data_IF_425990737528
#
_entry.id   IF_425990737528
#
_cell.length_a   1.000
_cell.length_b   1.000
_cell.length_c   1.000
_cell.angle_alpha   90.00
_cell.angle_beta   90.00
_cell.angle_gamma   90.00
#
_symmetry.space_group_name_H-M   'P 1'
#
loop_
_entity.id
_entity.type
_entity.pdbx_description
1 polymer ?
#
# COMPACT_ATOMS: atom_id res chain seq x y z
N UNK A 1 -15.64 -21.63 18.09
CA UNK A 1 -14.82 -20.37 18.12
C UNK A 1 -15.35 -19.16 17.43
N UNK A 2 -16.20 -18.21 18.12
CA UNK A 2 -16.94 -17.46 18.02
C UNK A 2 -15.84 -15.86 17.68
N UNK A 3 -15.10 -15.99 17.37
CA UNK A 3 -13.81 -14.77 17.46
C UNK A 3 -14.15 -13.98 16.21
N UNK A 4 -14.23 -12.73 16.86
CA UNK A 4 -13.93 -11.78 15.03
C UNK A 4 -12.70 -10.74 15.42
N UNK A 5 -12.45 -10.60 14.30
CA UNK A 5 -11.34 -9.82 13.80
C UNK A 5 -12.05 -8.74 13.01
N UNK A 6 -11.37 -7.47 14.08
CA UNK A 6 -12.05 -5.61 13.10
C UNK A 6 -10.63 -4.96 12.74
N UNK A 7 -10.84 -5.02 11.10
CA UNK A 7 -9.54 -4.31 10.74
C UNK A 7 -10.36 -2.92 10.40
N UNK A 8 -9.53 -2.18 10.27
CA UNK A 8 -9.47 -0.68 10.14
C UNK A 8 -8.34 -0.33 9.42
N UNK A 9 -8.79 0.56 8.19
CA UNK A 9 -8.06 1.23 7.58
C UNK A 9 -8.26 2.64 7.20
N UNK A 10 -7.92 3.77 7.74
CA UNK A 10 -8.12 4.97 7.68
C UNK A 10 -7.89 5.73 6.09
N UNK A 11 -7.95 6.23 5.22
CA UNK A 11 -7.96 7.15 4.31
C UNK A 11 -8.20 8.45 4.66
N UNK A 12 -7.54 9.32 4.24
CA UNK A 12 -7.91 10.81 3.91
C UNK A 12 -9.21 11.36 4.22
N UNK A 13 -9.96 11.03 3.27
CA UNK A 13 -11.68 11.59 3.27
C UNK A 13 -12.42 10.28 3.73
N UNK A 14 -12.00 9.35 4.16
CA UNK A 14 -12.98 7.89 4.84
C UNK A 14 -12.20 6.84 5.56
N UNK A 15 -12.80 6.56 6.15
CA UNK A 15 -12.16 5.35 7.06
C UNK A 15 -13.49 3.75 6.56
N UNK A 16 -12.42 2.80 6.29
CA UNK A 16 -12.70 1.72 6.00
C UNK A 16 -12.58 0.92 7.18
N UNK A 17 -14.06 0.08 7.47
CA UNK A 17 -13.97 -0.80 8.38
C UNK A 17 -14.41 -1.97 7.82
N UNK A 18 -14.15 -3.56 8.43
CA UNK A 18 -14.77 -4.84 8.44
C UNK A 18 -14.23 -5.78 9.74
N UNK A 19 -15.32 -6.29 9.84
CA UNK A 19 -15.19 -7.31 10.67
C UNK A 19 -15.62 -9.37 9.97
N UNK A 20 -14.53 -9.91 10.42
CA UNK A 20 -14.36 -10.93 10.33
C UNK A 20 -14.63 -12.22 11.21
N UNK A 21 -15.23 -13.56 10.91
CA UNK A 21 -15.30 -14.38 11.09
C UNK A 21 -14.29 -15.23 10.88
N UNK A 22 -13.41 -15.98 11.74
CA UNK A 22 -12.07 -16.37 10.52
C UNK A 22 -11.58 -16.15 9.44
N UNK A 23 -11.52 -16.43 7.66
CA UNK A 23 -11.64 -16.40 6.77
C UNK A 23 -13.26 -15.51 6.29
N UNK A 24 -14.26 -15.06 6.65
CA UNK A 24 -15.93 -15.07 6.05
C UNK A 24 -15.67 -13.41 6.63
N UNK A 25 -15.84 -12.40 5.85
CA UNK A 25 -16.08 -11.19 6.01
C UNK A 25 -17.78 -11.07 6.30
N UNK A 26 -18.33 -10.57 7.84
CA UNK A 26 -19.40 -10.71 8.11
C UNK A 26 -20.26 -9.36 7.82
N UNK A 27 -19.39 -8.21 7.94
CA UNK A 27 -19.44 -6.80 7.67
C UNK A 27 -18.36 -6.36 7.36
N UNK A 28 -19.08 -5.22 6.38
CA UNK A 28 -18.12 -4.06 5.93
C UNK A 28 -18.50 -2.89 5.68
N UNK A 29 -18.18 -1.36 6.09
CA UNK A 29 -18.35 -0.06 5.92
C UNK A 29 -17.28 0.76 5.48
N UNK A 30 -17.66 1.41 4.43
CA UNK A 30 -17.01 2.84 4.19
C UNK A 30 -17.94 3.75 4.82
N UNK A 31 -16.79 4.69 5.23
CA UNK A 31 -17.36 5.84 6.45
C UNK A 31 -16.61 6.79 5.87
N UNK A 32 -17.37 7.95 5.42
CA UNK A 32 -17.13 9.27 4.25
C UNK A 32 -16.86 9.91 5.35
N UNK A 33 -15.91 11.19 5.07
CA UNK A 33 -15.67 12.01 5.99
C UNK A 33 -15.66 13.53 5.22
N UNK A 34 -16.56 14.35 5.41
CA UNK A 34 -16.71 15.65 4.34
C UNK A 34 -15.74 16.91 5.02
N UNK A 35 -15.18 17.33 4.48
CA UNK A 35 -14.26 18.29 4.84
C UNK A 35 -14.79 19.09 6.06
N UNK A 36 -16.35 19.73 6.03
CA UNK A 36 -16.64 20.22 7.03
C UNK A 36 -16.56 19.54 8.67
N UNK A 37 -16.55 18.20 8.59
CA UNK A 37 -16.00 17.21 9.62
C UNK A 37 -14.75 17.17 10.26
N UNK A 38 -13.98 17.49 8.91
CA UNK A 38 -12.39 17.48 9.48
C UNK A 38 -11.82 19.12 10.10
N UNK A 39 -12.11 19.80 9.20
CA UNK A 39 -12.08 21.18 9.39
C UNK A 39 -11.78 21.48 10.79
N UNK A 40 -12.34 20.99 11.91
CA UNK A 40 -11.59 21.39 13.17
C UNK A 40 -10.55 20.71 13.91
N UNK A 41 -9.97 19.90 13.24
CA UNK A 41 -8.55 19.35 12.90
C UNK A 41 -7.82 19.56 12.55
N UNK A 42 -6.02 20.34 13.28
CA UNK A 42 -5.63 20.60 12.92
C UNK A 42 -3.89 19.97 11.95
N UNK A 43 -4.33 18.77 12.62
CA UNK A 43 -3.24 17.56 12.29
C UNK A 43 -3.92 16.50 12.32
N UNK A 44 -3.62 15.06 11.72
CA UNK A 44 -3.89 13.96 10.96
C UNK A 44 -3.94 13.18 12.84
N UNK A 45 -3.26 13.50 13.92
CA UNK A 45 -3.69 12.82 14.94
C UNK A 45 -4.86 13.14 15.78
N UNK A 46 -5.16 14.73 15.68
CA UNK A 46 -6.09 15.00 16.19
C UNK A 46 -7.39 14.22 16.07
N UNK A 47 -7.38 13.57 14.82
CA UNK A 47 -8.71 12.60 14.38
C UNK A 47 -9.43 11.68 14.89
N UNK A 48 -8.34 11.25 15.94
CA UNK A 48 -8.41 9.26 16.12
C UNK A 48 -9.54 9.31 16.56
N UNK A 49 -10.00 10.51 17.83
CA UNK A 49 -11.36 10.13 18.87
C UNK A 49 -12.56 10.53 18.03
N UNK A 50 -12.71 11.15 17.25
CA UNK A 50 -13.81 11.48 16.12
C UNK A 50 -13.91 10.53 16.01
N UNK A 51 -12.74 9.56 14.97
CA UNK A 51 -13.11 8.11 13.69
C UNK A 51 -13.39 7.30 14.77
N UNK A 52 -12.78 6.78 16.02
CA UNK A 52 -13.16 5.86 16.51
C UNK A 52 -14.33 5.63 16.78
N UNK A 53 -14.64 7.12 17.30
CA UNK A 53 -16.76 7.01 17.83
C UNK A 53 -17.37 6.64 17.12
N UNK A 54 -17.43 7.35 15.34
CA UNK A 54 -18.03 7.00 14.29
C UNK A 54 -17.76 5.38 14.09
N UNK A 55 -16.86 4.79 14.51
CA UNK A 55 -16.59 3.11 14.30
C UNK A 55 -17.40 2.72 15.23
N UNK A 56 -17.12 2.89 16.52
CA UNK A 56 -17.92 2.37 17.71
C UNK A 56 -19.62 2.61 17.20
N UNK A 57 -19.41 3.47 17.03
CA UNK A 57 -20.81 3.85 16.40
C UNK A 57 -22.00 2.66 15.05
N UNK A 58 -20.87 2.80 14.47
CA UNK A 58 -21.10 1.78 13.29
C UNK A 58 -21.18 0.12 13.38
N UNK A 59 -20.35 0.06 14.47
CA UNK A 59 -20.61 -1.51 15.01
C UNK A 59 -21.82 -1.31 15.91
N UNK A 60 -21.99 -0.94 17.03
CA UNK A 60 -23.44 -0.79 17.02
C UNK A 60 -24.39 -1.14 16.22
N UNK A 61 -24.70 -0.18 15.62
CA UNK A 61 -25.60 -0.29 14.89
C UNK A 61 -25.93 -1.39 13.89
N UNK A 62 -24.45 -2.42 13.24
CA UNK A 62 -24.90 -3.44 13.10
C UNK A 62 -24.99 -4.49 14.06
N UNK A 63 -25.47 -4.07 15.16
CA UNK A 63 -25.48 -5.19 16.24
C UNK A 63 -24.71 -6.33 16.44
N UNK A 64 -23.08 -5.85 16.29
CA UNK A 64 -22.07 -6.43 15.91
C UNK A 64 -21.53 -7.01 17.61
N UNK A 65 -21.31 -8.45 18.11
CA UNK A 65 -21.25 -8.85 19.57
C UNK A 65 -19.62 -8.50 19.76
N UNK A 66 -19.15 -7.27 20.37
CA UNK A 66 -18.29 -6.78 20.44
C UNK A 66 -16.95 -7.56 21.61
N UNK A 67 -17.69 -7.93 22.41
CA UNK A 67 -16.76 -9.19 23.36
C UNK A 67 -16.56 -10.29 22.75
N UNK A 68 -16.90 -10.45 21.61
CA UNK A 68 -16.27 -11.19 20.49
C UNK A 68 -15.11 -11.19 19.85
N UNK A 69 -14.91 -9.83 19.91
CA UNK A 69 -13.56 -9.17 19.24
C UNK A 69 -12.71 -9.23 20.01
N UNK A 70 -11.30 -10.17 19.70
CA UNK A 70 -10.36 -10.93 20.10
C UNK A 70 -9.04 -9.91 19.42
N UNK A 71 -9.27 -9.45 18.25
CA UNK A 71 -8.11 -8.90 17.82
C UNK A 71 -8.81 -7.78 16.69
N UNK A 72 -7.82 -6.74 17.10
CA UNK A 72 -8.45 -5.19 16.26
C UNK A 72 -7.01 -4.66 15.18
N UNK A 73 -7.00 -5.04 13.93
CA UNK A 73 -5.98 -4.67 13.07
C UNK A 73 -5.91 -3.48 12.14
N UNK A 74 -5.49 -2.37 12.69
CA UNK A 74 -5.29 -1.06 11.88
C UNK A 74 -4.14 -1.11 11.07
N UNK A 75 -4.56 -0.43 9.80
CA UNK A 75 -3.40 -0.37 8.73
C UNK A 75 -2.01 0.27 9.46
N UNK A 76 -1.31 0.03 9.18
CA UNK A 76 0.08 0.68 9.79
C UNK A 76 0.36 1.87 8.91
N UNK A 77 0.58 2.81 9.78
CA UNK A 77 1.13 4.08 9.38
C UNK A 77 2.92 4.03 9.10
N UNK A 78 3.24 5.74 8.72
CA UNK A 78 4.38 6.37 8.66
C UNK A 78 5.14 6.32 9.71
N UNK A 79 5.66 4.91 10.30
CA UNK A 79 6.58 4.99 11.45
C UNK A 79 7.97 4.63 11.08
N UNK A 80 8.82 4.40 11.99
CA UNK A 80 10.85 3.95 11.28
C UNK A 80 10.31 2.84 10.99
N UNK A 81 11.75 2.82 9.96
CA UNK A 81 11.43 2.55 8.86
C UNK A 81 11.92 0.48 9.84
N UNK A 82 11.08 -0.21 9.52
CA UNK A 82 10.79 -2.04 10.20
C UNK A 82 10.59 -3.09 9.41
N UNK A 83 11.08 -4.13 9.25
CA UNK A 83 10.87 -5.71 9.29
C UNK A 83 9.38 -6.13 8.74
N UNK A 84 9.33 -6.54 7.80
CA UNK A 84 7.53 -7.44 7.64
C UNK A 84 7.00 -7.95 8.90
N UNK A 85 5.66 -7.44 9.33
CA UNK A 85 5.43 -8.57 10.79
C UNK A 85 4.26 -7.98 10.77
N UNK A 86 3.87 -8.66 11.74
CA UNK A 86 2.78 -8.47 12.72
C UNK A 86 3.48 -7.53 13.94
N UNK A 87 3.02 -6.34 14.26
CA UNK A 87 3.35 -5.95 15.10
C UNK A 87 2.31 -5.28 16.43
N UNK A 88 2.50 -5.97 17.99
CA UNK A 88 1.66 -5.30 18.88
C UNK A 88 1.58 -3.88 19.10
N UNK A 89 0.38 -3.32 18.84
CA UNK A 89 0.63 -1.64 19.24
C UNK A 89 0.96 -1.17 21.24
N UNK A 90 2.12 -1.06 21.16
CA UNK A 90 2.62 -0.23 22.32
C UNK A 90 3.15 1.09 22.76
N UNK A 91 3.31 1.75 23.56
CA UNK A 91 3.53 2.96 23.52
C UNK A 91 4.47 3.66 22.83
N UNK A 92 5.59 2.77 22.82
CA UNK A 92 6.71 3.58 21.22
C UNK A 92 5.75 3.77 20.36
N UNK A 93 4.83 3.01 19.23
CA UNK A 93 4.47 3.14 18.65
C UNK A 93 4.01 4.30 18.41
N UNK A 94 2.87 4.59 19.19
CA UNK A 94 1.38 5.37 19.79
C UNK A 94 2.32 6.47 19.60
N UNK A 95 3.59 6.72 20.11
CA UNK A 95 3.88 8.22 20.09
C UNK A 95 4.74 8.75 18.58
N UNK A 96 5.32 7.66 18.14
CA UNK A 96 5.84 8.06 16.88
C UNK A 96 4.68 8.38 16.06
N UNK A 97 3.79 7.79 15.92
CA UNK A 97 1.83 7.53 14.96
C UNK A 97 1.86 8.95 15.13
N UNK A 98 1.68 9.35 16.54
CA UNK A 98 1.51 10.64 16.74
C UNK A 98 2.22 11.77 16.16
N UNK A 99 3.66 11.67 16.82
CA UNK A 99 4.29 12.50 16.26
C UNK A 99 4.83 12.98 14.86
N UNK A 100 3.99 11.63 13.96
CA UNK A 100 4.46 11.73 12.40
C UNK A 100 5.59 11.55 11.93
N UNK A 101 6.46 10.85 12.75
CA UNK A 101 7.70 11.17 12.53
C UNK A 101 8.63 10.68 10.94
N UNK A 102 8.04 10.12 10.39
CA UNK A 102 8.20 9.84 9.08
C UNK A 102 7.18 10.63 8.02
N UNK A 103 5.72 11.25 8.55
CA UNK A 103 5.41 11.78 7.62
C UNK A 103 3.70 12.10 8.49
N UNK A 104 2.79 13.28 8.17
CA UNK A 104 1.76 12.81 8.55
C UNK A 104 0.78 12.27 7.85
N UNK A 105 -0.39 11.06 7.70
CA UNK A 105 -0.81 10.56 6.79
C UNK A 105 -1.93 9.76 7.42
N UNK A 106 -3.08 9.77 6.92
CA UNK A 106 -4.32 8.99 7.71
C UNK A 106 -4.17 7.75 7.83
N UNK A 107 -3.09 7.13 7.45
CA UNK A 107 -2.77 5.96 7.55
C UNK A 107 -2.15 5.61 8.99
N UNK A 108 -1.79 6.57 9.94
CA UNK A 108 -1.17 6.49 10.95
C UNK A 108 -2.24 6.29 12.19
N UNK A 109 -3.85 6.82 11.91
CA UNK A 109 -4.72 6.87 12.24
C UNK A 109 -4.86 5.13 13.03
N UNK A 110 -4.70 4.14 12.38
CA UNK A 110 -5.03 2.41 12.48
C UNK A 110 -4.90 2.57 13.41
N UNK A 111 -3.18 2.43 14.04
CA UNK A 111 -2.52 1.70 15.01
C UNK A 111 -2.94 2.54 16.07
N UNK A 112 -3.47 4.02 16.36
CA UNK A 112 -3.79 4.66 17.26
C UNK A 112 -5.52 3.68 17.68
N UNK A 113 -6.17 4.43 16.45
CA UNK A 113 -7.67 3.58 16.46
C UNK A 113 -8.05 2.38 17.13
N UNK A 114 -7.14 1.25 16.58
CA UNK A 114 -7.22 0.13 16.64
C UNK A 114 -6.78 -0.05 18.46
N UNK A 115 -5.68 0.47 19.31
CA UNK A 115 -4.97 0.25 20.63
C UNK A 115 -6.38 0.89 21.12
N UNK A 116 -6.98 2.18 21.07
CA UNK A 116 -8.30 2.72 22.11
C UNK A 116 -9.38 2.24 21.86
N UNK A 117 -9.92 1.37 20.36
CA UNK A 117 -10.68 0.42 21.09
C UNK A 117 -10.17 -0.77 21.25
N UNK A 118 -9.60 -1.55 21.05
CA UNK A 118 -8.70 -2.93 22.19
C UNK A 118 -9.01 -2.32 24.01
N UNK A 119 -8.78 -1.42 24.27
CA UNK A 119 -8.72 -1.01 25.39
C UNK A 119 -10.09 -1.04 25.81
N UNK A 120 -11.04 -0.74 25.39
CA UNK A 120 -13.14 -0.29 25.55
C UNK A 120 -13.48 -1.98 25.36
N UNK A 121 -12.87 -2.82 25.05
CA UNK A 121 -13.19 -4.26 24.44
C UNK A 121 -12.42 -5.15 25.54
N UNK A 122 -13.04 -6.44 26.45
CA UNK A 122 -12.75 -7.19 27.72
C UNK A 122 -11.59 -7.75 26.72
N UNK A 123 -11.29 -8.49 26.27
CA UNK A 123 -10.26 -9.66 25.59
C UNK A 123 -9.15 -9.58 24.26
N UNK A 124 -9.82 -7.97 23.56
CA UNK A 124 -9.16 -7.26 22.59
C UNK A 124 -7.65 -7.32 22.31
N UNK A 125 -6.47 -7.20 21.35
CA UNK A 125 -5.68 -6.50 20.99
C UNK A 125 -5.48 -6.29 19.70
N UNK A 126 -4.34 -4.85 20.07
CA UNK A 126 -4.39 -4.11 18.90
C UNK A 126 -2.80 -4.13 18.70
N UNK A 127 -3.12 -4.29 16.58
CA UNK A 127 -2.03 -4.60 16.25
C UNK A 127 -1.68 -3.82 14.78
N UNK A 128 -0.79 -3.79 14.07
CA UNK A 128 -0.40 -3.18 13.12
C UNK A 128 0.32 -4.14 12.21
N UNK A 129 0.24 -4.02 11.03
CA UNK A 129 1.09 -5.45 9.80
C UNK A 129 1.20 -4.66 8.87
N UNK A 130 2.45 -4.83 8.38
CA UNK A 130 3.03 -4.76 6.78
C UNK A 130 3.11 -3.33 6.58
N UNK A 131 3.17 -2.09 7.08
CA UNK A 131 3.36 -1.04 7.10
C UNK A 131 3.71 -0.45 5.74
N UNK A 132 3.23 0.77 4.79
CA UNK A 132 4.52 1.39 4.14
C UNK A 132 6.10 1.37 4.15
N UNK A 133 6.18 1.56 5.42
CA UNK A 133 7.78 1.94 5.24
C UNK A 133 8.69 0.15 5.74
N UNK A 134 7.50 -0.53 5.41
CA UNK A 134 8.45 -1.93 5.45
C UNK A 134 9.79 -1.91 4.70
N UNK A 135 10.98 -2.04 5.47
CA UNK A 135 12.52 -2.10 5.13
C UNK A 135 12.99 -3.19 5.61
N UNK A 136 13.32 -3.55 4.23
CA UNK A 136 14.31 -5.37 3.96
C UNK A 136 14.97 -5.44 3.26
N UNK A 137 15.66 -4.03 2.61
CA UNK A 137 16.37 -3.96 1.44
C UNK A 137 17.46 -4.42 1.89
N UNK A 138 18.25 -5.03 0.70
CA UNK A 138 19.95 -5.48 0.81
C UNK A 138 20.38 -4.33 0.62
N UNK A 139 21.52 -4.20 1.35
CA UNK A 139 22.94 -3.20 1.47
C UNK A 139 22.31 -2.45 -0.18
N UNK A 140 22.74 -2.93 -1.29
CA UNK A 140 22.91 -2.72 -2.39
C UNK A 140 21.96 -1.90 -2.89
N UNK A 141 20.23 -2.57 -2.59
CA UNK A 141 19.46 -1.80 -2.99
C UNK A 141 19.15 -0.22 -2.20
N UNK A 142 20.40 0.17 -1.10
CA UNK A 142 20.14 1.32 -0.61
C UNK A 142 20.76 2.27 -1.35
N UNK A 143 21.58 1.94 -2.14
CA UNK A 143 22.79 2.89 -2.72
C UNK A 143 22.26 3.92 -4.12
N UNK A 144 22.36 4.71 -3.74
CA UNK A 144 22.30 5.57 -5.17
C UNK A 144 23.32 5.58 -5.98
N UNK A 145 23.60 7.06 -6.78
CA UNK A 145 24.90 7.55 -7.33
C UNK A 145 25.62 8.49 -6.82
N UNK A 146 25.16 9.12 -5.35
CA UNK A 146 26.00 9.66 -4.47
C UNK A 146 25.07 9.57 -3.59
N UNK A 147 26.31 9.86 -2.32
CA UNK A 147 26.18 9.35 -0.78
C UNK A 147 25.08 10.15 0.03
N UNK A 148 24.78 11.19 -0.28
CA UNK A 148 23.84 12.19 0.44
C UNK A 148 22.01 11.78 0.25
N UNK A 149 22.26 10.90 -1.14
CA UNK A 149 20.82 10.44 -1.43
C UNK A 149 20.68 8.74 -1.90
N UNK A 150 20.13 8.47 -0.21
CA UNK A 150 20.28 7.04 0.04
C UNK A 150 18.76 6.29 -0.22
N UNK A 151 18.59 5.94 -1.24
CA UNK A 151 17.26 4.98 -1.08
C UNK A 151 16.54 4.53 -0.08
N UNK A 152 14.76 4.40 -0.42
CA UNK A 152 14.37 4.40 0.89
C UNK A 152 13.12 3.50 0.38
N UNK A 153 12.85 2.48 1.44
CA UNK A 153 11.81 1.55 1.00
C UNK A 153 10.08 2.28 1.70
N UNK A 154 9.69 2.75 0.34
CA UNK A 154 8.47 2.89 0.90
C UNK A 154 7.63 2.81 -0.50
N UNK A 155 6.62 1.51 0.11
CA UNK A 155 6.09 0.83 -0.94
C UNK A 155 4.13 0.51 0.00
N UNK A 156 3.39 -0.30 -1.20
CA UNK A 156 2.32 -0.89 -0.94
C UNK A 156 2.51 -2.29 -0.30
N UNK A 157 3.32 -2.33 0.76
CA UNK A 157 3.65 -3.47 1.62
C UNK A 157 2.94 -4.58 2.41
N UNK A 158 1.70 -4.19 2.64
CA UNK A 158 0.66 -5.22 2.72
C UNK A 158 -0.07 -5.58 2.04
N UNK A 159 -0.35 -5.02 0.66
CA UNK A 159 -0.85 -5.89 -0.67
C UNK A 159 0.09 -6.48 -1.05
N UNK A 160 1.42 -6.50 -0.95
CA UNK A 160 2.57 -7.40 -2.23
C UNK A 160 3.00 -8.65 -1.23
N UNK A 161 2.99 -8.02 0.03
CA UNK A 161 3.19 -9.46 0.84
C UNK A 161 1.88 -10.06 1.17
N UNK A 162 0.36 -10.00 1.13
CA UNK A 162 -0.98 -10.35 1.22
C UNK A 162 -0.89 -11.05 -0.41
N UNK A 163 -0.52 -10.50 -1.45
CA UNK A 163 -0.78 -11.34 -2.70
C UNK A 163 0.38 -12.50 -2.72
N UNK A 164 1.28 -12.12 -2.61
CA UNK A 164 2.81 -13.16 -2.30
C UNK A 164 2.35 -14.30 -1.71
N UNK A 165 1.94 -14.16 -0.12
CA UNK A 165 1.53 -15.14 0.43
C UNK A 165 0.39 -16.18 0.27
N UNK A 166 -0.46 -15.38 -0.75
CA UNK A 166 -1.98 -15.81 -1.09
C UNK A 166 -1.50 -16.50 -2.18
N UNK A 167 -0.88 -16.15 -3.18
CA UNK A 167 -0.19 -17.08 -4.17
C UNK A 167 0.67 -18.44 -3.83
N UNK A 168 1.57 -18.13 -2.73
CA UNK A 168 2.10 -19.27 -2.23
C UNK A 168 0.85 -20.49 -1.81
N UNK A 169 0.71 -20.04 -1.01
CA UNK A 169 -0.70 -20.79 -0.54
C UNK A 169 -1.82 -21.42 -1.55
N UNK A 170 -1.52 -20.76 -2.24
CA UNK A 170 -3.13 -21.16 -3.52
C UNK A 170 -2.18 -22.43 -4.84
N UNK A 171 -0.79 -22.36 -5.07
CA UNK A 171 -0.03 -22.90 -5.39
C UNK A 171 0.72 -24.46 -4.07
N UNK A 172 0.11 -24.58 -3.20
CA UNK A 172 0.82 -25.27 -1.96
C UNK A 172 2.29 -25.31 -2.56
N UNK A 173 2.71 -23.72 -2.13
CA UNK A 173 4.35 -23.65 -1.98
C UNK A 173 4.35 -22.72 -0.68
N UNK A 174 5.50 -22.43 -0.40
CA UNK A 174 6.05 -21.76 1.00
C UNK A 174 6.79 -20.30 0.43
N UNK A 175 5.96 -19.13 1.01
CA UNK A 175 6.45 -18.28 0.03
C UNK A 175 7.58 -17.59 0.61
N UNK A 176 8.45 -18.25 1.65
CA UNK A 176 9.61 -17.95 2.14
C UNK A 176 10.92 -19.14 1.33
N UNK A 177 10.08 -19.59 0.23
CA UNK A 177 11.20 -20.32 -0.68
C UNK A 177 11.16 -20.00 -1.87
N UNK A 178 10.00 -18.57 -2.09
CA UNK A 178 10.01 -18.29 -3.43
C UNK A 178 10.77 -17.29 -3.94
N UNK A 179 11.06 -16.82 -5.05
CA UNK A 179 11.78 -15.25 -5.45
C UNK A 179 10.05 -14.87 -6.44
N UNK A 180 9.58 -14.33 -6.29
CA UNK A 180 8.63 -13.52 -6.90
C UNK A 180 9.25 -12.02 -7.01
N UNK A 181 8.03 -11.63 -8.26
CA UNK A 181 8.40 -9.76 -8.51
C UNK A 181 6.51 -9.69 -8.66
N UNK A 182 6.56 -8.65 -7.64
CA UNK A 182 4.94 -8.35 -7.02
C UNK A 182 5.09 -6.90 -7.77
N UNK A 183 3.96 -6.90 -9.05
CA UNK A 183 3.52 -5.20 -8.89
C UNK A 183 2.06 -4.80 -8.64
N UNK A 184 2.51 -4.19 -7.58
CA UNK A 184 0.48 -3.57 -7.01
C UNK A 184 0.46 -2.06 -8.02
N UNK A 185 -0.21 -2.01 -9.02
CA UNK A 185 -0.84 -1.03 -9.72
C UNK A 185 -2.09 -0.73 -9.44
N UNK A 186 -2.08 0.64 -8.97
CA UNK A 186 -3.50 1.47 -8.19
C UNK A 186 -3.03 3.03 -8.59
N UNK A 187 -3.56 3.75 -7.55
CA UNK A 187 -3.21 5.44 -7.98
C UNK A 187 -1.53 5.57 -7.33
N UNK A 188 -0.91 5.04 -6.80
CA UNK A 188 -0.03 4.61 -6.98
C UNK A 188 1.11 2.89 -7.41
N UNK A 189 1.96 3.13 -8.16
CA UNK A 189 2.52 1.86 -8.65
C UNK A 189 3.36 1.54 -7.52
N UNK A 190 3.92 0.12 -7.31
CA UNK A 190 4.96 -0.46 -6.86
C UNK A 190 5.61 -1.96 -7.24
N UNK A 191 6.68 -1.71 -7.68
CA UNK A 191 7.32 -2.90 -8.11
C UNK A 191 8.11 -3.84 -7.45
N UNK A 192 8.04 -4.59 -6.58
CA UNK A 192 9.17 -5.26 -5.56
C UNK A 192 9.73 -6.61 -6.15
N UNK A 193 11.14 -6.91 -5.53
CA UNK A 193 11.51 -8.47 -6.02
C UNK A 193 11.78 -8.67 -4.46
N UNK A 194 11.22 -9.89 -4.51
CA UNK A 194 10.52 -10.71 -3.19
C UNK A 194 11.57 -12.15 -3.88
N UNK A 195 12.36 -11.85 -2.71
CA UNK A 195 13.47 -13.10 -2.13
C UNK A 195 13.19 -13.98 -0.69
N UNK A 196 12.74 -15.05 -1.09
CA UNK A 196 12.61 -15.75 -0.14
C UNK A 196 11.50 -15.21 1.00
N UNK A 197 10.84 -14.80 0.61
CA UNK A 197 9.73 -14.59 1.74
C UNK A 197 10.08 -12.56 2.01
N UNK A 198 11.27 -11.59 1.62
CA UNK A 198 11.76 -10.20 1.81
C UNK A 198 11.81 -9.46 0.70
N UNK A 199 10.97 -8.17 0.77
CA UNK A 199 11.36 -7.82 -0.03
C UNK A 199 12.60 -6.83 0.00
N UNK A 200 13.56 -7.35 -1.12
CA UNK A 200 15.12 -6.97 -0.94
C UNK A 200 15.33 -5.66 -1.96
N UNK A 201 14.07 -5.44 -2.77
CA UNK A 201 14.23 -3.83 -3.95
C UNK A 201 12.86 -3.40 -3.74
N UNK A 202 12.63 -2.64 -4.07
CA UNK A 202 11.46 -2.33 -4.23
C UNK A 202 11.54 -0.64 -4.71
N UNK A 203 10.94 0.14 -5.73
CA UNK A 203 10.93 1.16 -6.11
C UNK A 203 9.82 2.54 -4.74
N UNK A 204 10.58 3.73 -4.43
CA UNK A 204 9.87 3.98 -4.12
C UNK A 204 8.46 4.52 -4.36
N UNK A 205 7.64 4.55 -3.81
CA UNK A 205 6.25 4.57 -5.11
C UNK A 205 5.58 5.86 -4.47
N UNK A 206 5.96 6.69 -3.31
CA UNK A 206 5.28 8.04 -2.98
C UNK A 206 6.17 9.20 -3.46
N UNK A 207 7.76 8.92 -3.90
CA UNK A 207 8.47 10.18 -3.86
C UNK A 207 9.07 10.01 -5.35
N UNK A 208 8.70 9.98 -6.33
CA UNK A 208 8.82 9.96 -7.69
C UNK A 208 10.25 9.20 -8.15
N UNK A 209 9.78 8.30 -8.11
CA UNK A 209 10.98 6.98 -8.16
C UNK A 209 9.84 5.94 -8.83
N UNK A 210 10.09 4.59 -9.62
CA UNK A 210 10.06 3.71 -10.60
C UNK A 210 9.10 4.17 -11.50
N UNK A 211 7.83 3.57 -11.89
CA UNK A 211 6.77 4.24 -13.08
C UNK A 211 6.16 5.38 -12.79
N UNK A 212 5.82 6.26 -13.51
CA UNK A 212 4.13 7.13 -13.24
C UNK A 212 2.85 6.23 -13.19
N UNK A 213 2.06 6.65 -12.52
CA UNK A 213 0.70 6.02 -12.34
C UNK A 213 -0.33 6.41 -12.82
N UNK A 214 -1.35 6.56 -12.02
CA UNK A 214 -2.44 7.39 -12.46
C UNK A 214 -2.34 8.87 -11.68
N UNK A 215 -1.59 9.10 -10.69
CA UNK A 215 -1.33 10.40 -9.98
C UNK A 215 0.13 10.99 -9.53
N UNK A 216 0.78 10.07 -9.91
CA UNK A 216 2.60 9.92 -9.92
C UNK A 216 3.27 10.17 -10.74
N UNK A 217 4.57 11.16 -10.44
CA UNK A 217 5.15 11.05 -11.99
C UNK A 217 5.92 10.12 -12.01
N UNK A 218 6.15 9.13 -10.83
CA UNK A 218 7.11 8.25 -10.83
C UNK A 218 8.91 9.15 -11.39
N UNK A 219 9.67 7.85 -11.91
CA UNK A 219 11.07 9.03 -12.16
C UNK A 219 10.98 9.97 -13.35
N UNK A 220 11.36 11.25 -12.91
CA UNK A 220 11.68 12.44 -13.47
C UNK A 220 13.27 12.63 -14.21
N UNK A 221 13.74 13.42 -15.02
CA UNK A 221 14.73 13.64 -15.71
C UNK A 221 15.03 14.53 -14.84
N UNK A 222 16.36 14.50 -13.91
CA UNK A 222 16.82 14.76 -12.45
C UNK A 222 17.29 16.41 -12.97
N UNK A 223 17.94 16.46 -14.28
CA UNK A 223 18.60 17.86 -14.48
C UNK A 223 17.17 18.37 -14.83
N UNK A 224 16.55 17.97 -15.31
CA UNK A 224 15.38 19.16 -15.58
C UNK A 224 14.35 19.80 -14.63
N UNK A 225 14.78 18.48 -13.36
CA UNK A 225 13.74 19.07 -11.89
C UNK A 225 14.59 20.15 -11.17
N UNK A 226 16.40 19.92 -11.17
CA UNK A 226 16.91 21.18 -10.81
C UNK A 226 16.46 22.24 -11.30
N UNK A 227 16.54 22.47 -12.56
CA UNK A 227 16.08 23.43 -13.15
C UNK A 227 14.68 23.86 -13.06
N UNK A 228 14.14 22.93 -12.59
CA UNK A 228 12.89 24.06 -12.75
C UNK A 228 12.63 24.50 -11.21
N UNK A 229 13.34 23.14 -9.87
CA UNK A 229 13.55 24.07 -8.75
C UNK A 229 14.39 25.32 -8.29
N UNK A 230 14.66 25.96 -9.22
CA UNK A 230 15.62 27.04 -9.27
C UNK A 230 15.05 28.36 -10.37
N UNK A 231 13.93 27.72 -11.05
CA UNK A 231 13.77 28.83 -12.17
C UNK A 231 13.02 29.76 -11.81
N UNK A 232 12.47 29.60 -10.30
CA UNK A 232 11.74 30.77 -9.42
C UNK A 232 10.38 30.52 -10.24
N UNK A 233 9.66 29.90 -11.25
CA UNK A 233 8.27 29.90 -11.89
C UNK A 233 7.65 28.66 -10.89
N UNK A 234 8.25 28.01 -9.82
CA UNK A 234 7.66 26.86 -8.98
C UNK A 234 7.84 27.07 -7.42
N UNK A 235 7.30 26.86 -6.64
CA UNK A 235 7.41 26.56 -5.29
C UNK A 235 7.90 25.16 -4.88
N UNK A 236 8.31 24.56 -3.81
CA UNK A 236 8.55 23.64 -3.12
C UNK A 236 7.59 22.92 -3.21
N UNK A 237 6.07 23.18 -2.94
CA UNK A 237 4.98 22.57 -2.68
C UNK A 237 4.68 22.45 -4.13
N UNK A 238 4.46 23.97 -4.89
CA UNK A 238 4.44 22.78 -6.51
C UNK A 238 5.38 21.87 -7.19
N UNK A 239 6.46 21.60 -7.02
CA UNK A 239 6.85 20.95 -7.34
C UNK A 239 7.03 19.41 -6.70
N UNK A 240 6.21 19.52 -5.86
CA UNK A 240 5.98 18.39 -4.43
C UNK A 240 4.33 17.58 -5.12
N UNK A 241 3.81 18.78 -5.58
CA UNK A 241 2.24 18.77 -6.31
C UNK A 241 2.47 17.65 -7.54
N UNK A 242 3.63 17.79 -8.27
CA UNK A 242 3.87 17.31 -9.63
C UNK A 242 4.22 16.19 -9.46
N UNK A 243 4.90 15.32 -8.44
CA UNK A 243 5.40 14.24 -7.80
C UNK A 243 4.24 13.39 -7.67
N UNK A 244 3.36 13.48 -6.28
CA UNK A 244 2.19 13.53 -6.28
C UNK A 244 1.07 14.10 -6.08
N UNK A 245 0.14 13.40 -6.79
CA UNK A 245 -1.40 14.29 -6.95
C UNK A 245 -1.15 14.80 -8.15
N UNK A 246 -0.91 15.71 -9.14
CA UNK A 246 -0.43 16.10 -10.30
C UNK A 246 0.60 15.44 -11.14
N UNK A 247 1.55 14.55 -10.98
CA UNK A 247 1.57 13.59 -11.86
C UNK A 247 1.11 12.41 -12.56
N UNK A 248 1.97 11.73 -13.74
CA UNK A 248 1.02 10.29 -14.02
C UNK A 248 -0.41 10.89 -14.90
N UNK A 249 -1.03 10.26 -15.18
CA UNK A 249 -2.34 10.25 -16.03
C UNK A 249 -3.36 11.95 -16.06
N UNK A 250 -2.58 12.10 -14.46
CA UNK A 250 -3.44 13.78 -14.04
C UNK A 250 -2.67 14.95 -14.85
N UNK A 251 -1.57 14.31 -15.31
CA UNK A 251 -0.69 15.62 -15.69
C UNK A 251 -0.79 15.53 -17.30
N UNK A 252 -1.34 14.43 -17.68
CA UNK A 252 -1.58 14.18 -19.04
C UNK A 252 -2.97 14.15 -19.62
N UNK A 253 -3.81 14.05 -18.65
CA UNK A 253 -4.77 13.87 -19.34
C UNK A 253 -6.36 14.30 -18.26
N UNK A 254 -5.86 14.90 -17.39
CA UNK A 254 -6.58 15.79 -16.22
C UNK A 254 -7.90 14.60 -15.59
N UNK A 255 -6.67 13.25 -15.23
CA UNK A 255 -7.62 12.78 -15.36
C UNK A 255 -7.16 11.02 -14.15
N UNK A 256 -7.07 10.87 -12.80
CA UNK A 256 -6.67 9.96 -12.10
C UNK A 256 -7.42 8.15 -12.61
N UNK A 257 -8.63 8.51 -13.23
CA UNK A 257 -9.34 6.81 -13.11
C UNK A 257 -8.92 6.43 -14.67
N UNK A 258 -8.01 5.40 -13.79
CA UNK A 258 -7.44 4.06 -15.42
C UNK A 258 -8.59 3.52 -16.35
N UNK A 259 -9.92 3.37 -15.62
CA UNK A 259 -10.94 3.19 -16.38
C UNK A 259 -11.42 4.35 -17.72
N UNK A 260 -11.45 5.46 -17.11
CA UNK A 260 -11.92 5.74 -18.03
C UNK A 260 -10.59 6.43 -19.24
N UNK A 261 -9.27 6.24 -18.91
CA UNK A 261 -8.17 6.37 -19.42
C UNK A 261 -8.01 5.48 -20.74
N UNK A 262 -8.18 3.68 -20.36
CA UNK A 262 -8.71 2.94 -20.82
C UNK A 262 -9.48 2.82 -22.06
N UNK A 263 -11.36 3.26 -21.55
CA UNK A 263 -11.99 3.60 -22.52
C UNK A 263 -11.67 4.44 -23.85
N UNK A 264 -11.25 5.97 -23.67
CA UNK A 264 -10.67 6.76 -24.29
C UNK A 264 -9.82 5.52 -25.35
N UNK A 265 -8.57 5.47 -24.48
CA UNK A 265 -7.70 4.52 -25.61
C UNK A 265 -8.41 3.48 -26.55
N UNK A 266 -9.25 2.74 -26.08
CA UNK A 266 -10.44 1.91 -27.05
C UNK A 266 -10.75 2.47 -27.92
N UNK A 267 -11.71 4.11 -27.60
CA UNK A 267 -12.63 4.63 -28.63
C UNK A 267 -11.36 4.76 -29.53
N UNK A 268 -10.18 5.14 -29.95
CA UNK A 268 -9.13 5.50 -30.77
C UNK A 268 -8.27 7.24 -30.36
N UNK A 269 -8.73 7.22 -29.33
CA UNK A 269 -7.85 8.74 -28.76
C UNK A 269 -6.56 8.23 -28.46
N UNK A 270 -5.36 9.23 -29.98
CA UNK A 270 -4.41 8.49 -29.55
C UNK A 270 -3.60 9.30 -28.29
N UNK A 271 -3.97 9.96 -27.76
CA UNK A 271 -3.12 10.74 -26.49
C UNK A 271 -3.10 10.02 -25.42
N UNK A 272 -4.58 9.13 -25.23
CA UNK A 272 -4.86 8.80 -24.35
C UNK A 272 -4.12 6.62 -24.35
N UNK A 273 -4.29 6.52 -25.66
CA UNK A 273 -3.06 5.29 -26.24
C UNK A 273 -1.92 5.40 -25.87
N UNK A 274 -1.40 6.62 -25.96
CA UNK A 274 0.33 6.71 -25.49
C UNK A 274 0.57 6.87 -24.37
N UNK A 275 -0.27 7.77 -23.84
CA UNK A 275 0.35 7.60 -22.36
C UNK A 275 -0.13 6.35 -21.56
N UNK A 276 -1.30 5.42 -21.74
CA UNK A 276 -1.53 4.39 -21.05
C UNK A 276 -0.68 2.79 -21.76
N UNK A 277 0.02 3.14 -22.60
CA UNK A 277 1.29 2.55 -23.37
C UNK A 277 2.37 2.81 -22.21
N UNK A 278 2.61 4.12 -22.26
CA UNK A 278 3.72 4.40 -21.69
C UNK A 278 3.96 4.27 -20.34
N UNK A 279 2.84 4.12 -19.41
CA UNK A 279 2.87 3.29 -18.05
C UNK A 279 2.93 1.92 -17.96
N UNK A 280 2.17 1.25 -19.22
CA UNK A 280 2.86 -0.16 -19.20
C UNK A 280 4.41 -0.34 -19.37
N UNK A 281 4.93 0.24 -20.59
CA UNK A 281 6.22 0.55 -20.69
C UNK A 281 7.09 0.61 -19.38
N UNK A 282 6.64 1.65 -19.03
CA UNK A 282 7.34 1.87 -17.92
C UNK A 282 7.54 0.69 -16.22
N UNK A 283 6.24 -0.04 -16.19
CA UNK A 283 5.81 -0.75 -15.45
C UNK A 283 6.93 -2.15 -15.62
N UNK A 284 6.81 -2.37 -17.05
CA UNK A 284 7.76 -3.57 -17.71
C UNK A 284 9.12 -3.40 -17.39
N UNK A 285 9.40 -1.97 -17.63
CA UNK A 285 11.12 -1.50 -18.11
C UNK A 285 11.20 -2.14 -15.79
N UNK A 286 10.54 -1.76 -15.19
CA UNK A 286 10.66 -1.70 -13.30
C UNK A 286 10.60 -3.50 -13.33
N UNK A 287 9.66 -3.91 -14.14
CA UNK A 287 9.82 -5.38 -13.84
C UNK A 287 10.67 -6.29 -14.00
N UNK A 288 11.68 -5.85 -15.05
CA UNK A 288 12.94 -6.07 -15.70
C UNK A 288 13.89 -5.77 -14.80
N UNK A 289 13.66 -4.59 -14.16
CA UNK A 289 14.60 -4.76 -13.37
C UNK A 289 14.97 -5.30 -11.86
N UNK A 290 13.93 -5.32 -11.43
CA UNK A 290 13.58 -6.29 -10.62
C UNK A 290 13.71 -7.71 -10.83
N UNK A 291 13.64 -8.23 -11.82
CA UNK A 291 14.16 -9.81 -12.47
C UNK A 291 15.41 -9.52 -12.63
N UNK A 292 16.40 -8.45 -12.44
CA UNK A 292 17.70 -8.61 -12.78
C UNK A 292 18.35 -8.73 -10.79
N UNK A 293 17.43 -7.76 -10.45
CA UNK A 293 17.61 -7.70 -8.48
C UNK A 293 18.00 -9.52 -7.94
N UNK A 294 16.99 -9.92 -8.82
CA UNK A 294 16.83 -11.54 -8.02
C UNK A 294 17.88 -12.52 -9.50
N UNK A 295 18.66 -11.94 -9.80
CA UNK A 295 19.72 -13.16 -10.75
C UNK A 295 18.82 -13.71 -12.10
N UNK A 296 17.87 -12.79 -12.09
CA UNK A 296 16.96 -13.82 -13.07
C UNK A 296 16.27 -15.23 -12.72
N UNK A 297 16.63 -15.27 -11.24
CA UNK A 297 15.80 -16.34 -10.80
C UNK A 297 14.68 -16.44 -9.96
N UNK A 298 13.58 -16.16 -11.21
CA UNK A 298 12.24 -15.57 -10.77
C UNK A 298 11.21 -16.85 -10.92
N UNK A 299 10.20 -17.47 -9.62
CA UNK A 299 9.21 -18.32 -9.77
C UNK A 299 8.30 -17.84 -10.55
N UNK A 300 7.77 -16.74 -10.39
CA UNK A 300 6.52 -16.26 -11.04
C UNK A 300 6.59 -14.79 -10.30
N UNK A 301 5.90 -13.52 -11.84
CA UNK A 301 5.24 -12.29 -11.75
C UNK A 301 4.07 -12.38 -11.50
N UNK A 302 3.74 -11.36 -10.55
CA UNK A 302 2.51 -11.17 -9.49
C UNK A 302 1.87 -9.65 -10.41
N UNK A 303 1.08 -9.64 -10.74
CA UNK A 303 0.48 -8.17 -11.21
C UNK A 303 -1.21 -8.33 -10.61
N UNK A 304 -1.00 -7.07 -9.69
CA UNK A 304 -2.20 -6.69 -8.55
C UNK A 304 -2.77 -4.99 -8.39
N UNK A 305 -3.55 -5.23 -8.07
CA UNK A 305 -3.96 -3.13 -7.65
C UNK A 305 -5.55 -3.66 -8.61
N UNK A 306 -5.69 -2.12 -8.88
CA UNK A 306 -6.96 -1.63 -9.64
C UNK A 306 -6.78 -1.99 -11.02
N UNK A 307 -5.54 -1.26 -11.69
CA UNK A 307 -5.21 -1.40 -12.86
C UNK A 307 -5.03 -2.87 -13.12
N UNK A 308 -4.70 -4.15 -12.77
CA UNK A 308 -4.73 -5.29 -12.96
C UNK A 308 -6.34 -5.89 -13.34
N UNK A 309 -7.48 -4.86 -13.42
CA UNK A 309 -8.87 -5.35 -13.97
C UNK A 309 -8.71 -4.73 -15.64
N UNK A 310 -7.51 -3.74 -15.79
CA UNK A 310 -7.73 -3.73 -17.42
C UNK A 310 -6.93 -4.96 -18.31
N UNK A 311 -8.16 -5.53 -19.10
CA UNK A 311 -6.89 -6.46 -19.85
C UNK A 311 -6.03 -6.34 -20.60
N UNK A 312 -6.43 -5.31 -21.55
CA UNK A 312 -5.51 -4.18 -22.84
C UNK A 312 -4.02 -4.19 -21.61
N UNK A 313 -4.65 -3.14 -20.90
CA UNK A 313 -3.20 -3.01 -19.71
C UNK A 313 -2.04 -4.42 -19.86
N UNK A 314 -2.80 -5.43 -18.89
CA UNK A 314 -2.08 -6.39 -18.81
C UNK A 314 -1.51 -7.16 -20.18
N UNK A 315 -2.33 -6.99 -21.53
CA UNK A 315 -1.95 -7.64 -22.39
C UNK A 315 -0.38 -6.82 -23.42
N UNK A 316 -0.28 -5.32 -22.69
CA UNK A 316 0.35 -4.69 -22.91
C UNK A 316 2.26 -4.97 -21.99
N UNK A 317 1.67 -5.26 -20.50
CA UNK A 317 2.90 -5.81 -20.36
C UNK A 317 3.19 -7.12 -20.81
N UNK A 318 2.43 -8.49 -20.96
CA UNK A 318 2.92 -9.45 -21.27
C UNK A 318 3.51 -9.97 -22.83
N UNK A 319 3.59 -8.78 -23.43
CA UNK A 319 4.39 -8.72 -24.31
C UNK A 319 5.84 -8.55 -24.62
N UNK A 320 6.14 -7.90 -22.85
CA UNK A 320 7.29 -7.50 -22.70
C UNK A 320 8.21 -7.73 -21.62
N UNK A 321 7.08 -8.77 -21.04
CA UNK A 321 7.34 -9.39 -19.66
C UNK A 321 7.04 -10.97 -19.58
N UNK A 322 6.75 -11.25 -20.47
CA UNK A 322 6.56 -13.16 -20.79
C UNK A 322 7.98 -14.28 -20.40
N UNK A 323 8.57 -13.23 -21.07
CA UNK A 323 10.09 -13.74 -21.62
C UNK A 323 10.72 -14.17 -20.39
N UNK A 324 10.16 -13.35 -19.01
CA UNK A 324 10.63 -13.34 -17.51
C UNK A 324 10.59 -14.92 -16.75
N UNK A 325 9.37 -14.93 -16.46
CA UNK A 325 8.74 -15.80 -15.65
C UNK A 325 7.16 -16.22 -16.05
N UNK A 326 6.67 -16.75 -15.39
CA UNK A 326 5.04 -17.47 -15.41
C UNK A 326 4.28 -15.94 -14.69
N UNK A 327 3.16 -15.30 -15.19
CA UNK A 327 2.67 -14.50 -15.00
C UNK A 327 0.93 -14.97 -14.41
N UNK A 328 1.09 -14.26 -12.79
CA UNK A 328 -0.32 -14.67 -12.58
C UNK A 328 -1.00 -12.98 -12.40
N UNK A 329 -2.06 -12.91 -12.32
CA UNK A 329 -2.91 -11.89 -12.55
C UNK A 329 -3.64 -11.51 -11.29
N UNK A 330 -3.87 -11.46 -10.22
CA UNK A 330 -4.67 -10.97 -9.32
C UNK A 330 -5.36 -9.56 -9.04
N UNK A 331 -6.60 -9.24 -10.04
CA UNK A 331 -7.20 -7.88 -9.84
C UNK A 331 -7.29 -7.23 -8.46
N UNK A 332 -7.65 -5.92 -8.86
CA UNK A 332 -8.12 -5.38 -7.17
C UNK A 332 -7.02 -5.71 -6.10
N UNK A 333 -7.26 -4.72 -5.25
CA UNK A 333 -6.94 -4.93 -3.87
C UNK A 333 -7.81 -5.37 -2.33
N UNK A 334 -8.10 -6.18 -1.58
CA UNK A 334 -8.76 -6.36 -0.69
C UNK A 334 -7.77 -6.18 0.96
N UNK A 335 -7.58 -4.91 0.61
CA UNK A 335 -6.57 -4.57 2.35
C UNK A 335 -7.38 -4.64 3.31
N UNK A 336 -8.50 -4.86 3.46
CA UNK A 336 -9.29 -5.35 5.06
C UNK A 336 -9.38 -6.76 4.86
N UNK A 337 -9.34 -7.21 3.61
CA UNK A 337 -8.97 -8.86 3.86
C UNK A 337 -7.78 -9.39 4.13
N UNK A 338 -6.50 -8.12 3.93
CA UNK A 338 -5.15 -8.95 4.32
C UNK A 338 -4.77 -8.51 5.44
N UNK A 339 -5.28 -7.06 5.87
CA UNK A 339 -5.25 -6.97 7.54
C UNK A 339 -5.75 -8.20 8.38
N UNK A 340 -7.27 -8.59 8.34
CA UNK A 340 -7.86 -9.64 8.39
C UNK A 340 -7.41 -10.83 8.68
N UNK A 341 -6.71 -11.91 7.71
CA UNK A 341 -6.31 -12.80 7.28
C UNK A 341 -4.51 -12.69 8.39
N UNK A 342 -3.95 -11.56 8.21
CA UNK A 342 -2.91 -11.16 9.12
C UNK A 342 -3.61 -11.35 10.95
N UNK A 343 -4.36 -11.18 11.29
CA UNK A 343 -5.50 -11.46 12.57
C UNK A 343 -5.61 -12.57 12.88
N UNK A 344 -6.24 -13.22 11.48
CA UNK A 344 -6.46 -14.53 11.66
C UNK A 344 -5.19 -16.06 11.82
N UNK A 345 -3.80 -15.09 11.44
CA UNK A 345 -2.36 -15.87 11.53
C UNK A 345 -1.86 -15.80 13.20
N UNK A 346 -2.17 -14.59 13.46
CA UNK A 346 -2.43 -14.49 15.14
C UNK A 346 -3.16 -14.99 15.75
N UNK A 347 -4.48 -15.48 15.83
CA UNK A 347 -5.04 -16.32 16.24
C UNK A 347 -4.81 -17.69 16.17
N UNK A 348 -4.25 -18.45 15.65
CA UNK A 348 -3.65 -19.29 14.76
C UNK A 348 -2.58 -19.62 15.40
N UNK A 349 -1.64 -18.76 15.99
CA UNK A 349 -0.05 -18.80 16.30
C UNK A 349 1.17 -19.00 14.92
N UNK A 350 0.37 -18.81 13.82
CA UNK A 350 0.78 -18.78 12.72
C UNK A 350 1.89 -17.42 11.98
N UNK A 351 2.07 -16.61 13.12
CA UNK A 351 3.22 -15.38 12.92
C UNK A 351 3.33 -15.23 13.98
N UNK A 352 4.75 -14.97 14.09
CA UNK A 352 5.38 -13.58 15.19
C UNK A 352 4.59 -12.54 15.74
N UNK A 353 4.62 -12.33 17.12
CA UNK A 353 4.11 -10.85 17.20
C UNK A 353 5.18 -10.55 17.73
N UNK A 354 5.76 -9.16 17.00
CA UNK A 354 6.98 -8.37 16.67
C UNK A 354 6.63 -7.17 17.73
N UNK A 355 7.76 -6.84 18.39
CA UNK A 355 7.55 -5.41 19.25
C UNK A 355 7.90 -4.63 18.53
N UNK A 356 7.75 -3.07 18.45
CA UNK A 356 8.10 -2.06 17.95
C UNK A 356 9.24 -1.10 19.31
N UNK A 357 10.31 -0.48 18.16
CA UNK A 357 11.01 -0.18 19.46
C UNK A 357 11.52 1.48 18.89
#
# INVERSE_FOLDING_TARGET
MQELILAINPGSTSTKIAIYRRSNRIFIKSISHSSEELKPYTDIASQFEFRMNIILEEIRNAQIETDKIIIVMGRGGLVKPIPSGVYAVNDALIEDLKAGIMGQHASNLGGLIAYEIAKQLPDAKAYIVDPVVVDEFEDLARLSGHPNFERKSIFHALNQKAIARNHAKTHHLEYNELNLIVAHMGGGISVGAHKKGKVIDVNQALDGDGPYSPERSGTLPIGAVVEACFSGDYTKDDMKKMIVGKGGYMAYLDTNDAYKVESASKNGDKKATLIEEGMAYQVAKEIGSMATVLEGNVNAILLTGGIAYGKPFIDMLNKRIQHIARIFVYPGEDEMKALAMNGLRVIKNETEILDYK
#
